data_IF_680585502421
#
_entry.id   IF_680585502421
#
_cell.length_a   1.000
_cell.length_b   1.000
_cell.length_c   1.000
_cell.angle_alpha   90.00
_cell.angle_beta   90.00
_cell.angle_gamma   90.00
#
_symmetry.space_group_name_H-M   'P 1'
#
loop_
_entity.id
_entity.type
_entity.pdbx_description
1 polymer ?
#
# COMPACT_ATOMS: atom_id res chain seq x y z
N UNK A 1 6.61 25.16 -5.05
CA UNK A 1 6.35 24.26 -3.51
C UNK A 1 6.18 23.04 -3.79
N UNK A 2 6.60 22.03 -3.60
CA UNK A 2 5.84 20.54 -4.08
C UNK A 2 6.59 20.13 -2.53
N UNK A 3 4.49 19.79 -2.21
CA UNK A 3 5.12 19.22 -0.58
C UNK A 3 4.31 17.06 -1.44
N UNK A 4 5.30 16.44 -0.54
CA UNK A 4 4.78 15.15 -0.12
C UNK A 4 4.16 15.11 1.17
N UNK A 5 3.10 14.17 1.26
CA UNK A 5 1.83 14.17 2.06
C UNK A 5 1.66 12.52 1.93
N UNK A 6 1.82 11.51 1.18
CA UNK A 6 0.80 9.84 0.77
C UNK A 6 2.50 9.15 1.25
N UNK A 7 2.66 9.01 2.63
CA UNK A 7 3.50 8.57 3.31
C UNK A 7 4.56 9.87 4.25
N UNK A 8 6.47 9.73 4.35
CA UNK A 8 6.76 10.84 5.35
C UNK A 8 6.66 12.03 4.98
N UNK A 9 6.08 13.02 5.41
CA UNK A 9 6.05 14.15 4.81
C UNK A 9 7.76 15.07 4.49
N UNK A 10 7.34 15.43 3.61
CA UNK A 10 8.43 16.45 2.57
C UNK A 10 8.23 17.00 1.91
N UNK A 11 8.51 18.61 2.04
CA UNK A 11 9.14 19.84 1.24
C UNK A 11 10.48 19.63 0.37
N UNK A 12 10.23 19.34 -1.46
CA UNK A 12 11.41 18.88 -2.27
C UNK A 12 12.33 20.09 -2.03
N UNK A 13 11.76 21.29 -2.15
CA UNK A 13 12.67 21.95 -1.92
C UNK A 13 13.64 22.60 -0.40
N UNK A 14 12.56 22.04 0.41
CA UNK A 14 13.58 22.05 1.70
C UNK A 14 14.18 20.50 2.41
N UNK A 15 14.38 19.72 1.55
CA UNK A 15 15.02 18.69 2.18
C UNK A 15 15.76 18.18 3.45
N UNK A 16 16.63 18.60 3.95
CA UNK A 16 17.31 19.22 5.24
C UNK A 16 16.15 19.82 6.47
N UNK A 17 15.50 20.38 5.78
CA UNK A 17 14.66 21.37 6.83
C UNK A 17 13.72 20.28 8.07
N UNK A 18 14.23 20.22 9.34
CA UNK A 18 13.24 19.90 10.22
C UNK A 18 12.13 20.17 10.53
N UNK A 19 11.11 19.97 10.22
CA UNK A 19 9.75 20.73 10.69
C UNK A 19 9.63 20.03 11.99
N UNK A 20 8.78 20.34 13.51
CA UNK A 20 8.51 20.12 14.31
C UNK A 20 7.23 19.08 14.13
N UNK A 21 6.68 18.01 14.56
CA UNK A 21 4.80 17.71 14.30
C UNK A 21 3.77 18.42 14.08
N UNK A 22 4.06 19.57 15.07
CA UNK A 22 2.70 20.36 14.83
C UNK A 22 3.02 21.29 13.51
N UNK A 23 4.76 21.73 13.44
CA UNK A 23 4.36 22.79 12.78
C UNK A 23 4.25 21.87 11.12
N UNK A 24 4.24 20.68 11.04
CA UNK A 24 3.90 19.86 9.81
C UNK A 24 2.57 19.76 9.66
N UNK A 25 1.47 19.00 10.76
CA UNK A 25 0.16 19.49 10.77
C UNK A 25 -0.33 20.64 10.04
N UNK A 26 0.69 21.62 10.52
CA UNK A 26 -0.16 23.24 10.23
C UNK A 26 0.29 23.99 9.04
N UNK A 27 1.43 23.17 8.54
CA UNK A 27 1.54 23.84 7.07
C UNK A 27 0.78 22.70 5.96
N UNK A 28 0.54 21.77 6.26
CA UNK A 28 -0.09 20.60 5.17
C UNK A 28 -1.87 20.97 5.53
N UNK A 29 -1.95 21.01 6.29
CA UNK A 29 -3.72 21.77 6.93
C UNK A 29 -4.19 23.13 6.05
N UNK A 30 -2.91 24.38 6.24
CA UNK A 30 -3.22 25.04 5.41
C UNK A 30 -2.91 25.30 3.70
N UNK A 31 -1.72 24.11 3.43
CA UNK A 31 -1.16 23.96 1.91
C UNK A 31 -2.42 23.39 1.11
N UNK A 32 -3.46 22.27 2.12
CA UNK A 32 -4.03 21.87 1.38
C UNK A 32 -5.82 22.58 1.06
N UNK A 33 -5.53 23.86 1.68
CA UNK A 33 -6.88 24.64 1.50
C UNK A 33 -6.30 26.09 1.26
N UNK A 34 -5.00 25.93 0.41
CA UNK A 34 -4.18 27.10 -0.09
C UNK A 34 -5.37 28.13 -0.71
N UNK A 35 -6.15 27.35 -1.77
CA UNK A 35 -6.78 28.59 -2.54
C UNK A 35 -7.74 29.44 -1.68
N UNK A 36 -8.10 29.00 -0.68
CA UNK A 36 -9.52 29.72 0.52
C UNK A 36 -9.04 30.71 1.33
N UNK A 37 -7.67 30.05 1.74
CA UNK A 37 -7.66 30.78 3.41
C UNK A 37 -8.36 30.16 4.61
N UNK A 38 -7.66 29.32 5.24
CA UNK A 38 -8.30 29.05 6.80
C UNK A 38 -8.68 30.00 7.70
N UNK A 39 -9.55 29.81 8.08
CA UNK A 39 -9.84 31.02 9.85
C UNK A 39 -9.30 30.40 10.86
N UNK A 40 -8.90 31.13 11.50
CA UNK A 40 -7.22 30.51 12.90
C UNK A 40 -8.12 29.68 13.78
N UNK A 41 -9.33 29.61 13.76
CA UNK A 41 -10.29 29.11 14.69
C UNK A 41 -10.22 27.47 14.33
N UNK A 42 -10.63 27.62 13.02
CA UNK A 42 -10.58 26.25 12.31
C UNK A 42 -9.18 25.31 12.40
N UNK A 43 -8.23 26.39 12.09
CA UNK A 43 -6.89 25.66 12.00
C UNK A 43 -6.73 24.84 13.83
N UNK A 44 -7.05 25.47 14.83
CA UNK A 44 -6.66 25.33 16.36
C UNK A 44 -8.11 24.42 16.79
N UNK A 45 -9.24 24.11 16.14
CA UNK A 45 -9.94 23.32 16.32
C UNK A 45 -9.67 21.77 15.50
N UNK A 46 -9.18 21.88 14.57
CA UNK A 46 -8.93 20.76 13.83
C UNK A 46 -7.45 19.83 14.12
N UNK A 47 -6.66 20.70 14.02
CA UNK A 47 -4.85 20.26 14.96
C UNK A 47 -4.85 20.21 16.27
N UNK A 48 -5.66 20.69 17.13
CA UNK A 48 -5.84 20.77 18.62
C UNK A 48 -7.36 19.91 19.14
N UNK A 49 -7.81 19.67 18.32
CA UNK A 49 -9.24 18.44 18.83
C UNK A 49 -9.31 18.00 20.17
N UNK A 50 -8.05 16.99 20.56
CA UNK A 50 -7.51 16.46 21.67
C UNK A 50 -6.38 16.53 22.27
N UNK A 51 -6.06 17.81 22.19
CA UNK A 51 -5.07 18.43 22.44
C UNK A 51 -5.73 18.91 24.48
N UNK A 52 -5.13 18.76 25.14
CA UNK A 52 -4.99 18.93 26.65
C UNK A 52 -4.71 20.78 27.00
N UNK A 53 -3.67 20.80 25.73
CA UNK A 53 -3.25 22.18 25.65
C UNK A 53 -3.97 22.96 24.07
N UNK A 54 -4.54 23.62 24.11
CA UNK A 54 -5.05 24.33 22.74
C UNK A 54 -4.45 25.90 23.04
N UNK A 55 -4.17 25.78 21.87
CA UNK A 55 -3.31 27.05 21.72
C UNK A 55 -3.91 28.59 21.52
N UNK A 56 -3.43 29.80 22.34
CA UNK A 56 -3.94 31.12 21.89
C UNK A 56 -3.55 31.44 20.06
N UNK A 57 -4.72 32.45 20.37
CA UNK A 57 -4.30 32.90 18.97
C UNK A 57 -2.59 33.43 19.22
N UNK A 58 -2.18 33.47 19.80
CA UNK A 58 -1.00 34.62 19.91
C UNK A 58 0.26 33.63 19.70
N UNK A 59 0.04 32.69 20.11
CA UNK A 59 0.54 31.28 19.57
C UNK A 59 0.71 30.86 18.76
N UNK A 60 -0.53 30.85 18.05
CA UNK A 60 -0.43 30.01 16.59
C UNK A 60 0.42 30.91 14.97
N UNK A 61 0.62 32.17 15.80
CA UNK A 61 0.98 33.44 14.97
C UNK A 61 2.62 32.87 15.42
N UNK A 62 2.88 32.90 16.80
CA UNK A 62 5.01 31.85 16.45
C UNK A 62 5.41 31.05 16.10
N UNK A 63 3.97 29.76 16.48
CA UNK A 63 4.40 29.44 15.12
C UNK A 63 4.17 29.12 13.57
N UNK A 64 3.26 29.91 13.05
CA UNK A 64 3.57 30.84 11.75
C UNK A 64 4.95 31.34 11.72
N UNK A 65 5.24 32.03 12.37
CA UNK A 65 6.66 32.98 12.53
C UNK A 65 7.74 31.84 12.64
N UNK A 66 7.65 30.96 13.02
CA UNK A 66 8.37 29.72 13.08
C UNK A 66 8.91 28.93 11.79
N UNK A 67 7.54 28.75 11.35
CA UNK A 67 7.32 27.88 9.96
C UNK A 67 7.98 28.95 8.34
N UNK A 68 7.59 30.06 8.46
CA UNK A 68 7.98 30.78 7.80
C UNK A 68 9.60 31.42 7.87
N UNK A 69 10.22 30.96 8.96
CA UNK A 69 11.46 31.40 8.93
C UNK A 69 11.83 30.04 7.94
N UNK A 70 11.19 29.00 8.26
CA UNK A 70 11.90 27.74 7.25
C UNK A 70 11.70 27.75 5.95
N UNK A 71 10.61 27.93 6.04
CA UNK A 71 10.23 28.05 4.64
C UNK A 71 10.90 29.39 3.60
N UNK A 72 11.49 30.19 4.27
CA UNK A 72 12.12 31.16 3.35
C UNK A 72 12.12 31.87 2.54
N UNK A 73 12.12 31.76 1.15
CA UNK A 73 11.91 32.27 -0.15
C UNK A 73 10.69 31.63 -0.79
N UNK A 74 10.39 30.36 -0.55
CA UNK A 74 9.90 29.37 -1.54
C UNK A 74 8.41 29.91 -1.13
N UNK A 75 7.87 30.04 0.25
CA UNK A 75 6.77 29.94 0.16
C UNK A 75 6.38 30.97 1.15
N UNK A 76 5.35 32.04 1.96
CA UNK A 76 5.15 32.62 2.95
C UNK A 76 3.42 32.60 3.93
N UNK A 77 3.46 32.39 4.66
CA UNK A 77 2.21 32.26 5.39
C UNK A 77 2.11 33.37 6.02
N UNK A 78 0.94 34.00 6.13
CA UNK A 78 0.19 35.10 6.14
C UNK A 78 -0.99 34.90 6.77
N UNK A 79 -1.20 36.20 7.91
CA UNK A 79 -2.95 36.27 8.56
C UNK A 79 -3.36 37.22 7.92
N UNK A 80 -4.67 37.52 6.91
CA UNK A 80 -5.56 38.93 6.17
C UNK A 80 -6.63 38.32 7.26
N UNK A 81 -7.31 39.45 7.78
CA UNK A 81 -8.84 39.56 8.53
C UNK A 81 -9.08 37.90 8.80
N UNK A 82 -8.30 37.27 9.79
CA UNK A 82 -8.36 36.47 10.31
C UNK A 82 -8.25 34.98 9.96
N UNK A 83 -7.69 35.25 8.75
CA UNK A 83 -7.57 33.57 7.98
C UNK A 83 -6.40 34.05 7.74
N UNK A 84 -5.98 32.66 7.04
CA UNK A 84 -4.02 32.51 6.77
C UNK A 84 -4.20 31.92 5.69
N UNK A 85 -3.67 32.33 5.01
CA UNK A 85 -3.05 32.00 3.70
C UNK A 85 -1.34 31.17 4.01
N UNK A 86 -1.49 30.62 2.94
CA UNK A 86 -0.06 30.08 2.48
C UNK A 86 0.13 30.86 0.69
N UNK A 87 1.39 31.56 0.50
CA UNK A 87 1.41 31.82 -1.18
C UNK A 87 2.95 31.36 -1.39
N UNK A 88 2.98 31.09 -2.49
CA UNK A 88 4.13 30.70 -3.37
C UNK A 88 3.61 30.77 -4.41
N UNK A 89 4.67 30.82 -5.87
CA UNK A 89 4.34 30.99 -6.85
C UNK A 89 3.82 29.52 -7.74
N UNK A 90 3.97 28.36 -7.08
CA UNK A 90 2.98 27.34 -7.14
C UNK A 90 3.49 26.63 -6.00
N UNK A 91 1.83 26.00 -5.83
CA UNK A 91 1.60 24.55 -4.79
C UNK A 91 1.15 23.34 -4.99
N UNK A 92 2.18 22.45 -5.03
CA UNK A 92 1.42 20.84 -5.54
C UNK A 92 1.86 20.22 -4.66
N UNK A 93 0.68 18.90 -4.67
CA UNK A 93 0.62 18.47 -3.00
C UNK A 93 0.15 17.07 -3.56
N UNK A 94 1.05 16.24 -3.62
CA UNK A 94 0.88 14.74 -3.85
C UNK A 94 0.12 13.89 -3.47
N UNK A 95 -1.18 14.00 -2.68
CA UNK A 95 -2.33 13.62 -2.40
C UNK A 95 -3.15 14.04 -3.11
N UNK A 96 -3.22 15.59 -3.38
CA UNK A 96 -4.43 16.22 -4.41
C UNK A 96 -3.91 15.97 -5.52
N UNK A 97 -2.66 15.56 -5.99
CA UNK A 97 -2.31 15.48 -7.33
C UNK A 97 -2.83 13.53 -7.40
N UNK A 98 -3.05 13.02 -6.22
CA UNK A 98 -3.18 11.63 -6.68
C UNK A 98 -4.62 11.81 -6.56
N UNK A 99 -5.39 12.37 -5.69
CA UNK A 99 -6.86 12.06 -5.63
C UNK A 99 -7.75 12.85 -7.00
N UNK A 100 -7.17 13.62 -7.61
CA UNK A 100 -7.62 14.19 -8.99
C UNK A 100 -7.10 12.97 -10.05
N UNK A 101 -6.24 12.10 -10.13
CA UNK A 101 -5.51 11.37 -10.95
C UNK A 101 -6.23 9.89 -10.80
N UNK A 102 -7.05 9.73 -9.54
CA UNK A 102 -7.77 8.90 -9.34
C UNK A 102 -9.04 8.59 -9.80
N UNK A 103 -9.60 9.92 -9.47
CA UNK A 103 -10.95 10.15 -10.17
C UNK A 103 -10.69 10.39 -11.88
N UNK A 104 -9.92 10.75 -12.33
CA UNK A 104 -9.67 10.85 -13.46
C UNK A 104 -9.51 9.03 -14.27
N UNK A 105 -8.89 8.69 -13.65
CA UNK A 105 -8.93 7.24 -13.86
C UNK A 105 -9.98 6.64 -13.77
N UNK A 106 -10.82 6.75 -12.89
CA UNK A 106 -12.04 5.78 -12.47
C UNK A 106 -13.14 6.34 -13.57
N UNK A 107 -12.92 7.37 -14.23
CA UNK A 107 -13.62 8.12 -14.97
C UNK A 107 -13.24 7.43 -16.91
N UNK A 108 -11.89 7.45 -16.75
CA UNK A 108 -11.76 7.23 -18.16
C UNK A 108 -10.94 5.58 -18.12
N UNK A 109 -10.82 5.20 -17.10
CA UNK A 109 -10.33 3.84 -17.42
C UNK A 109 -9.07 3.60 -18.04
N UNK A 110 -8.48 4.55 -18.18
CA UNK A 110 -6.81 4.40 -19.06
C UNK A 110 -5.95 3.93 -17.79
N UNK A 111 -5.59 2.83 -18.01
CA UNK A 111 -4.33 2.63 -17.09
C UNK A 111 -3.02 2.99 -16.95
N UNK A 112 -2.25 3.79 -17.73
CA UNK A 112 -1.58 4.93 -17.68
C UNK A 112 -1.87 5.83 -16.69
N UNK A 113 -2.82 6.71 -16.47
CA UNK A 113 -3.69 7.15 -15.42
C UNK A 113 -3.71 6.49 -14.01
N UNK A 114 -4.30 5.74 -14.27
CA UNK A 114 -3.99 4.17 -12.75
C UNK A 114 -2.78 4.16 -12.46
N UNK A 115 -1.79 3.93 -13.08
CA UNK A 115 -0.48 3.58 -12.36
C UNK A 115 0.24 4.86 -12.28
N UNK A 116 0.15 6.08 -12.92
CA UNK A 116 0.47 7.64 -12.79
C UNK A 116 0.39 7.71 -10.94
N UNK A 117 -1.35 7.29 -10.71
CA UNK A 117 -1.42 7.92 -9.54
C UNK A 117 -0.75 6.56 -8.67
N UNK A 118 -1.10 5.51 -8.81
CA UNK A 118 0.10 4.37 -7.77
C UNK A 118 1.42 4.93 -7.38
N UNK A 119 2.07 5.61 -8.56
CA UNK A 119 3.24 5.89 -8.31
C UNK A 119 3.48 7.17 -7.20
N UNK A 120 2.43 8.09 -6.97
CA UNK A 120 2.56 9.19 -5.90
C UNK A 120 2.27 8.46 -4.69
N UNK A 121 1.62 7.28 -4.44
CA UNK A 121 1.33 6.61 -3.19
C UNK A 121 2.29 5.75 -2.85
N UNK A 122 3.06 6.75 -1.61
CA UNK A 122 4.56 6.35 -1.26
C UNK A 122 4.00 5.57 -0.02
N UNK A 123 2.53 5.74 1.36
CA UNK A 123 3.05 5.58 2.24
C UNK A 123 1.06 6.09 2.91
N UNK A 124 0.68 5.71 3.98
CA UNK A 124 -0.76 6.48 5.01
C UNK A 124 -0.38 7.80 4.44
N UNK A 125 -1.32 8.79 4.37
CA UNK A 125 -0.87 10.11 4.49
C UNK A 125 -0.66 10.49 5.71
N UNK A 126 0.66 11.14 5.75
CA UNK A 126 1.18 11.97 7.03
C UNK A 126 1.69 10.67 7.55
N UNK A 127 2.36 9.88 7.12
CA UNK A 127 2.99 8.36 8.20
C UNK A 127 3.39 9.11 9.57
N UNK A 128 3.10 8.52 10.64
CA UNK A 128 4.03 8.61 11.81
C UNK A 128 3.00 9.65 13.16
N UNK A 129 1.70 9.84 12.42
CA UNK A 129 0.99 11.22 12.62
C UNK A 129 -0.76 10.54 13.68
N UNK A 130 -0.66 11.06 14.43
CA UNK A 130 -1.93 10.28 15.32
C UNK A 130 -2.94 11.41 15.86
N UNK A 131 -3.63 12.31 14.44
CA UNK A 131 -4.73 13.39 14.73
C UNK A 131 -5.61 12.76 13.98
N UNK A 132 -6.98 12.68 14.71
CA UNK A 132 -8.15 12.23 14.05
C UNK A 132 -8.33 13.66 12.54
N UNK A 133 -8.14 14.35 12.28
CA UNK A 133 -8.27 15.09 10.65
C UNK A 133 -7.38 14.34 9.88
N UNK A 134 -6.59 14.25 10.11
CA UNK A 134 -5.17 13.35 9.65
C UNK A 134 -6.00 11.69 9.33
N UNK A 135 -6.79 11.34 10.38
CA UNK A 135 -7.26 9.75 9.87
C UNK A 135 -8.29 9.76 8.37
N UNK A 136 -9.25 11.13 8.77
CA UNK A 136 -10.32 11.11 7.68
C UNK A 136 -9.40 10.57 6.41
N UNK A 137 -8.58 11.25 6.15
CA UNK A 137 -7.45 11.70 5.06
C UNK A 137 -7.20 10.60 4.76
N UNK A 138 -6.76 9.55 5.36
CA UNK A 138 -5.89 8.67 5.39
C UNK A 138 -7.17 7.73 4.73
N UNK A 139 -8.42 7.09 5.45
CA UNK A 139 -9.50 6.57 5.10
C UNK A 139 -10.07 6.94 3.99
N UNK A 140 -10.22 8.46 3.05
CA UNK A 140 -10.12 8.70 1.84
C UNK A 140 -9.00 8.18 0.97
N UNK A 141 -8.06 8.42 1.41
CA UNK A 141 -7.21 8.16 0.14
C UNK A 141 -6.65 6.82 -0.09
N UNK A 142 -6.99 5.96 0.84
CA UNK A 142 -6.96 4.23 0.78
C UNK A 142 -7.87 3.73 0.35
N UNK A 143 -8.93 4.25 0.59
CA UNK A 143 -10.29 3.92 -0.52
C UNK A 143 -10.15 4.32 -1.64
N UNK A 144 -9.69 5.36 -1.86
CA UNK A 144 -9.56 5.91 -3.31
C UNK A 144 -8.40 4.58 -3.88
N UNK A 145 -6.86 4.19 -3.22
CA UNK A 145 -6.29 3.51 -3.85
C UNK A 145 -6.87 2.23 -3.92
N UNK A 146 -7.37 1.59 -3.09
CA UNK A 146 -8.14 0.20 -3.07
C UNK A 146 -9.03 0.62 -4.35
N UNK A 147 -9.57 1.44 -4.78
CA UNK A 147 -10.52 1.42 -5.84
C UNK A 147 -10.10 1.50 -7.12
N UNK A 148 -8.76 1.86 -7.14
CA UNK A 148 -7.45 2.23 -8.22
C UNK A 148 -7.29 0.74 -8.94
N UNK A 149 -6.91 0.33 -7.73
CA UNK A 149 -5.90 -1.39 -7.88
C UNK A 149 -7.12 -2.14 -8.25
N UNK A 150 -8.22 -2.43 -7.48
CA UNK A 150 -9.14 -2.60 -7.73
C UNK A 150 -9.64 -2.91 -9.44
N UNK A 151 -9.19 -1.64 -9.99
CA UNK A 151 -10.16 -1.14 -11.73
C UNK A 151 -9.00 -1.72 -12.59
N UNK A 152 -7.86 -0.96 -12.01
CA UNK A 152 -6.54 -1.82 -12.52
C UNK A 152 -6.42 -3.01 -13.03
N UNK A 153 -6.71 -4.22 -11.95
CA UNK A 153 -6.71 -5.68 -11.65
C UNK A 153 -8.06 -6.11 -12.62
N UNK A 154 -9.03 -5.50 -12.91
CA UNK A 154 -10.16 -5.79 -13.51
C UNK A 154 -9.64 -5.46 -15.28
N UNK A 155 -9.02 -4.23 -15.76
CA UNK A 155 -8.85 -3.94 -17.07
C UNK A 155 -7.50 -4.61 -17.43
N UNK A 156 -5.93 -4.46 -16.84
CA UNK A 156 -5.37 -4.98 -16.70
C UNK A 156 -5.31 -6.60 -17.75
N UNK A 157 -5.15 -6.87 -18.85
CA UNK A 157 -4.98 -8.25 -19.51
C UNK A 157 -2.45 -9.09 -18.67
N UNK A 158 -2.12 -7.98 -18.68
CA UNK A 158 -0.49 -8.39 -18.66
C UNK A 158 -0.40 -9.32 -17.02
N UNK A 159 -0.70 -10.20 -16.82
CA UNK A 159 -0.66 -10.39 -15.48
C UNK A 159 0.91 -10.69 -14.82
N UNK A 160 1.79 -9.78 -15.12
CA UNK A 160 3.17 -9.10 -14.46
C UNK A 160 2.45 -7.95 -14.04
N UNK A 161 1.79 -6.89 -14.50
CA UNK A 161 1.39 -5.79 -14.51
C UNK A 161 0.18 -5.71 -13.42
N UNK A 162 -0.44 -6.68 -12.95
CA UNK A 162 -2.04 -7.11 -12.11
C UNK A 162 -0.48 -7.23 -10.69
N UNK A 163 0.30 -8.35 -10.79
CA UNK A 163 1.49 -8.71 -9.62
C UNK A 163 1.97 -7.55 -8.91
N UNK A 164 2.76 -6.36 -10.43
CA UNK A 164 3.11 -5.17 -9.49
C UNK A 164 1.95 -4.47 -8.70
N UNK A 165 0.51 -4.91 -9.11
CA UNK A 165 -0.30 -3.87 -8.33
C UNK A 165 -0.92 -4.36 -7.18
N UNK A 166 -0.78 -5.71 -6.61
CA UNK A 166 -1.16 -6.49 -5.86
C UNK A 166 0.54 -5.79 -4.97
N UNK A 167 1.71 -6.04 -5.58
CA UNK A 167 2.48 -5.97 -4.39
C UNK A 167 3.02 -4.42 -3.77
N UNK A 168 2.32 -3.41 -5.13
CA UNK A 168 2.38 -1.80 -4.25
C UNK A 168 1.01 -2.16 -3.45
N UNK A 169 -0.18 -2.72 -3.29
CA UNK A 169 -1.18 -2.75 -2.21
C UNK A 169 -0.75 -3.34 -1.11
N UNK A 170 0.50 -4.31 -1.17
CA UNK A 170 0.59 -5.25 -0.03
C UNK A 170 1.62 -4.18 1.11
N UNK A 171 2.50 -3.25 0.11
CA UNK A 171 3.47 -2.50 0.73
C UNK A 171 2.33 -1.03 1.38
N UNK A 172 1.31 -1.04 0.96
CA UNK A 172 0.24 0.51 0.82
C UNK A 172 -0.50 0.21 2.25
N UNK A 173 -1.10 -1.11 2.14
CA UNK A 173 -2.24 -0.74 3.17
C UNK A 173 -2.31 -1.98 4.43
N UNK A 174 -3.62 -1.57 5.10
CA UNK A 174 -3.87 -2.58 6.17
C UNK A 174 -3.93 -3.72 6.00
N UNK A 175 -4.11 -4.58 6.85
CA UNK A 175 -3.98 -6.28 6.40
C UNK A 175 -5.30 -6.85 6.16
N UNK A 176 -6.54 -6.50 6.73
CA UNK A 176 -7.87 -6.72 6.29
C UNK A 176 -8.16 -6.37 4.99
N UNK A 177 -8.12 -5.33 4.63
CA UNK A 177 -8.59 -5.09 3.08
C UNK A 177 -7.81 -5.58 2.20
N UNK A 178 -6.40 -5.94 2.26
CA UNK A 178 -5.49 -7.03 1.47
C UNK A 178 -5.73 -8.33 1.48
N UNK A 179 -6.37 -8.84 2.40
CA UNK A 179 -6.21 -10.16 2.55
C UNK A 179 -7.99 -11.04 0.89
N UNK A 180 -8.82 -9.43 1.64
CA UNK A 180 -10.23 -10.08 1.16
C UNK A 180 -9.65 -9.87 -0.26
N UNK A 181 -9.14 -8.60 -0.95
CA UNK A 181 -8.67 -8.39 -2.47
C UNK A 181 -8.05 -9.73 -3.23
N UNK A 182 -6.65 -10.09 -2.33
CA UNK A 182 -5.87 -11.06 -2.98
C UNK A 182 -7.02 -12.40 -2.55
N UNK A 183 -7.65 -12.48 -2.20
CA UNK A 183 -8.77 -13.82 -1.98
C UNK A 183 -9.63 -13.80 -3.44
N UNK A 184 -9.86 -12.25 -3.68
CA UNK A 184 -11.05 -12.71 -4.75
C UNK A 184 -10.17 -12.35 -6.22
N UNK A 185 -8.62 -11.53 -6.30
CA UNK A 185 -8.05 -11.79 -7.40
C UNK A 185 -7.45 -13.23 -7.71
N UNK A 186 -7.29 -13.39 -6.67
CA UNK A 186 -6.29 -14.95 -6.85
C UNK A 186 -7.58 -16.21 -6.89
N UNK A 187 -8.57 -16.14 -6.47
CA UNK A 187 -9.64 -17.57 -6.49
C UNK A 187 -10.52 -17.03 -7.56
N UNK A 188 -10.71 -15.66 -8.06
CA UNK A 188 -11.75 -15.75 -9.53
C UNK A 188 -10.82 -15.44 -10.17
N UNK A 189 -9.67 -14.89 -10.59
CA UNK A 189 -8.49 -14.61 -12.20
C UNK A 189 -7.85 -15.13 -11.76
N UNK A 190 -6.80 -16.07 -11.60
CA UNK A 190 -5.81 -16.96 -11.79
C UNK A 190 -6.30 -18.23 -11.74
N UNK A 191 -7.06 -18.54 -13.51
CA UNK A 191 -7.05 -20.06 -13.34
C UNK A 191 -6.08 -20.95 -12.99
N UNK A 192 -6.91 -22.37 -12.19
CA UNK A 192 -6.47 -23.37 -11.40
C UNK A 192 -5.08 -24.00 -12.05
N UNK A 193 -4.44 -23.26 -13.27
CA UNK A 193 -3.63 -23.88 -13.92
C UNK A 193 -2.24 -23.02 -14.44
N UNK A 194 -2.32 -21.90 -13.77
CA UNK A 194 -1.09 -20.88 -14.33
C UNK A 194 -0.21 -20.54 -12.81
N UNK A 195 1.19 -20.57 -12.87
CA UNK A 195 2.03 -20.30 -12.35
C UNK A 195 2.39 -18.76 -11.62
N UNK A 196 2.32 -18.82 -10.27
CA UNK A 196 2.44 -17.13 -9.75
C UNK A 196 3.91 -16.82 -9.97
N UNK A 197 4.16 -15.42 -9.83
CA UNK A 197 5.55 -15.78 -9.35
C UNK A 197 5.89 -15.18 -8.19
N UNK A 198 7.20 -16.09 -7.91
CA UNK A 198 7.89 -16.50 -7.09
C UNK A 198 7.69 -14.95 -5.47
N UNK A 199 7.80 -13.87 -6.22
CA UNK A 199 7.68 -12.34 -5.19
C UNK A 199 6.32 -12.74 -4.23
N UNK A 200 5.11 -12.44 -5.00
CA UNK A 200 3.77 -12.81 -4.67
C UNK A 200 3.65 -14.20 -3.48
N UNK A 201 4.16 -15.63 -4.06
CA UNK A 201 3.97 -16.49 -3.28
C UNK A 201 5.02 -15.99 -1.89
N UNK A 202 6.52 -15.87 -1.75
CA UNK A 202 7.03 -15.32 -0.83
C UNK A 202 6.17 -14.12 0.22
N UNK A 203 5.36 -13.41 -0.65
CA UNK A 203 4.26 -12.11 0.06
C UNK A 203 3.26 -12.48 1.23
N UNK A 204 2.89 -14.42 0.41
CA UNK A 204 1.54 -14.76 0.63
C UNK A 204 2.23 -15.42 2.18
N UNK A 205 3.25 -16.03 1.70
CA UNK A 205 4.13 -16.81 3.02
C UNK A 205 4.35 -15.75 4.00
N UNK A 206 5.20 -14.81 4.31
CA UNK A 206 4.95 -14.33 4.96
C UNK A 206 3.61 -13.44 5.79
N UNK A 207 3.06 -13.37 5.18
CA UNK A 207 1.30 -12.87 5.52
C UNK A 207 1.02 -13.83 5.94
N UNK A 208 1.22 -15.63 5.81
CA UNK A 208 0.23 -16.52 6.42
C UNK A 208 1.07 -16.81 7.75
N UNK A 209 2.23 -16.59 7.71
CA UNK A 209 3.16 -16.85 9.34
C UNK A 209 2.31 -15.46 10.16
N UNK A 210 2.08 -14.19 9.76
CA UNK A 210 1.42 -13.11 11.10
C UNK A 210 0.27 -14.31 11.24
N UNK A 211 -0.63 -14.67 11.26
CA UNK A 211 -1.67 -15.77 11.22
C UNK A 211 -1.73 -16.01 12.53
N UNK A 212 -2.83 -16.09 13.36
CA UNK A 212 -2.78 -17.18 14.56
C UNK A 212 -2.38 -18.64 13.97
N UNK A 213 -3.24 -19.48 13.02
CA UNK A 213 -3.03 -20.54 12.72
C UNK A 213 -3.23 -20.21 10.92
N UNK A 214 -1.67 -19.91 10.62
CA UNK A 214 -1.22 -20.66 9.03
C UNK A 214 -1.59 -21.03 8.16
N UNK A 215 -2.51 -21.19 7.51
CA UNK A 215 -3.66 -21.61 6.16
C UNK A 215 -2.47 -22.24 5.63
N UNK A 216 -0.97 -22.43 5.73
CA UNK A 216 -0.47 -22.97 3.99
C UNK A 216 0.85 -23.88 4.48
N UNK A 217 1.09 -24.85 4.14
CA UNK A 217 2.30 -25.53 3.73
C UNK A 217 3.31 -25.14 2.75
N UNK A 218 4.67 -24.67 3.23
CA UNK A 218 5.41 -24.32 1.92
C UNK A 218 6.45 -24.99 2.03
N UNK A 219 5.98 -25.50 0.54
CA UNK A 219 7.11 -26.97 0.08
C UNK A 219 7.68 -26.02 -0.97
N UNK A 220 9.58 -26.29 -0.65
CA UNK A 220 10.23 -25.84 -1.89
C UNK A 220 10.54 -27.36 -2.67
N UNK A 221 9.83 -27.69 -4.02
CA UNK A 221 10.96 -28.35 -4.89
C UNK A 221 11.55 -28.42 -5.85
N UNK A 222 12.56 -29.66 -6.05
CA UNK A 222 13.46 -29.42 -7.32
C UNK A 222 13.21 -30.65 -7.99
N UNK A 223 12.73 -30.84 -9.27
CA UNK A 223 12.81 -32.01 -10.14
C UNK A 223 13.99 -32.32 -10.87
N UNK A 224 14.06 -33.90 -11.24
CA UNK A 224 14.86 -33.86 -12.10
C UNK A 224 14.73 -33.50 -13.71
N UNK A 225 13.55 -33.20 -14.23
CA UNK A 225 13.19 -32.77 -15.39
C UNK A 225 11.76 -31.47 -15.08
N UNK A 226 11.79 -30.99 -15.88
CA UNK A 226 10.37 -29.85 -15.74
C UNK A 226 9.18 -30.82 -16.33
N UNK A 227 8.20 -30.40 -15.37
CA UNK A 227 6.90 -30.96 -15.79
C UNK A 227 5.62 -29.79 -15.55
N UNK A 228 4.52 -29.93 -15.89
CA UNK A 228 2.87 -29.03 -15.42
C UNK A 228 2.99 -30.10 -13.75
N UNK A 229 3.28 -29.05 -13.22
CA UNK A 229 2.92 -29.40 -11.58
C UNK A 229 1.66 -29.51 -11.11
N UNK A 230 0.76 -28.61 -11.92
CA UNK A 230 -0.92 -28.17 -11.78
C UNK A 230 -1.56 -30.02 -11.84
N UNK A 231 -0.80 -30.78 -12.61
CA UNK A 231 -1.78 -31.73 -12.47
C UNK A 231 -1.87 -32.94 -11.25
N UNK A 232 -0.78 -32.46 -10.48
CA UNK A 232 -0.53 -32.91 -8.77
C UNK A 232 -0.78 -32.32 -7.91
N UNK A 233 -1.33 -31.36 -7.97
CA UNK A 233 -1.60 -29.81 -6.86
C UNK A 233 -3.27 -30.26 -6.81
N UNK A 234 -4.12 -29.60 -5.82
CA UNK A 234 -5.48 -29.42 -5.66
C UNK A 234 -6.13 -28.25 -5.66
N UNK A 235 -6.91 -28.00 -6.67
CA UNK A 235 -7.48 -26.92 -6.00
C UNK A 235 -7.05 -25.59 -4.95
N UNK A 236 -6.83 -24.88 -4.98
CA UNK A 236 -6.88 -24.14 -3.69
C UNK A 236 -4.90 -23.98 -3.15
N UNK A 237 -4.40 -25.11 -3.56
CA UNK A 237 -2.97 -25.09 -3.55
C UNK A 237 -2.35 -23.89 -4.58
N UNK A 238 -1.16 -23.30 -4.36
CA UNK A 238 -0.84 -22.01 -4.89
C UNK A 238 0.72 -22.16 -5.38
N UNK A 239 1.30 -22.23 -7.24
CA UNK A 239 2.55 -22.58 -7.20
C UNK A 239 3.44 -21.86 -8.17
N UNK A 240 4.06 -21.36 -7.73
CA UNK A 240 5.41 -20.75 -8.41
C UNK A 240 6.41 -21.52 -8.71
N UNK A 241 7.13 -20.72 -9.97
CA UNK A 241 8.08 -21.43 -10.87
C UNK A 241 9.06 -20.58 -10.37
N UNK A 242 10.34 -21.00 -9.93
CA UNK A 242 11.54 -19.91 -9.75
C UNK A 242 12.58 -20.59 -10.02
N UNK A 243 12.58 -21.76 -11.12
CA UNK A 243 13.79 -21.58 -12.39
C UNK A 243 12.79 -23.13 -12.87
N UNK A 244 13.83 -23.56 -13.96
CA UNK A 244 13.36 -24.10 -15.22
C UNK A 244 12.96 -25.65 -14.39
N UNK A 245 13.34 -26.29 -13.50
CA UNK A 245 12.70 -27.32 -12.52
C UNK A 245 12.68 -27.48 -11.01
N UNK A 246 12.55 -26.02 -10.52
CA UNK A 246 12.37 -25.32 -9.25
C UNK A 246 10.94 -25.20 -9.37
N UNK A 247 10.22 -25.43 -8.07
CA UNK A 247 9.47 -24.82 -8.11
C UNK A 247 8.79 -24.62 -6.29
N UNK A 248 8.28 -23.84 -6.10
CA UNK A 248 7.63 -23.24 -4.62
C UNK A 248 5.81 -23.70 -4.69
N UNK A 249 5.37 -24.51 -3.46
CA UNK A 249 4.06 -24.56 -3.77
C UNK A 249 3.63 -23.96 -2.33
N UNK A 250 2.62 -23.22 -2.36
CA UNK A 250 1.58 -23.55 -1.01
C UNK A 250 0.78 -24.27 -1.04
N UNK A 251 0.62 -25.20 0.07
CA UNK A 251 0.06 -26.18 0.18
C UNK A 251 -1.06 -26.03 0.87
N UNK A 252 -2.18 -26.06 0.67
CA UNK A 252 -3.36 -25.32 1.62
C UNK A 252 -3.70 -26.69 2.98
N UNK A 253 -3.86 -26.80 3.66
CA UNK A 253 -4.18 -27.38 4.84
C UNK A 253 -5.99 -27.36 5.45
N UNK A 254 -5.86 -28.92 5.32
CA UNK A 254 -7.04 -28.98 5.38
C UNK A 254 -7.35 -29.36 6.87
N UNK A 255 -8.33 -28.45 7.44
CA UNK A 255 -8.55 -28.73 8.80
C UNK A 255 -8.63 -30.02 9.78
N UNK A 256 -8.56 -31.19 9.02
CA UNK A 256 -8.56 -32.46 9.52
C UNK A 256 -7.59 -33.35 9.47
N UNK A 257 -6.51 -32.96 8.80
CA UNK A 257 -5.35 -33.51 8.27
C UNK A 257 -3.94 -32.93 8.58
N UNK A 258 -3.45 -34.22 9.30
CA UNK A 258 -1.51 -33.84 9.63
C UNK A 258 -1.22 -33.44 8.72
N UNK A 259 -0.13 -32.03 8.32
CA UNK A 259 0.61 -31.57 7.15
C UNK A 259 1.26 -32.79 6.52
N UNK A 260 1.94 -33.66 7.18
CA UNK A 260 2.84 -34.89 6.96
C UNK A 260 2.56 -35.66 6.24
N UNK A 261 1.12 -35.92 6.43
CA UNK A 261 0.47 -36.95 5.46
C UNK A 261 0.06 -36.42 4.55
N UNK A 262 -0.26 -34.82 4.49
CA UNK A 262 -0.35 -33.94 2.94
C UNK A 262 0.64 -34.13 1.82
N UNK A 263 2.09 -34.05 2.82
CA UNK A 263 3.38 -34.07 2.03
C UNK A 263 3.20 -35.12 1.67
N UNK A 264 3.34 -36.21 2.48
CA UNK A 264 4.05 -37.77 2.45
C UNK A 264 2.76 -37.96 0.58
N UNK A 265 0.94 -37.73 0.95
CA UNK A 265 0.13 -37.88 -0.26
C UNK A 265 0.69 -37.37 -1.50
N UNK A 266 1.00 -36.04 -1.70
CA UNK A 266 2.00 -34.98 -2.44
C UNK A 266 3.01 -35.79 -2.92
N UNK A 267 4.00 -36.18 -2.60
CA UNK A 267 5.09 -36.89 -2.72
C UNK A 267 5.08 -38.31 -3.76
N UNK A 268 3.93 -38.79 -2.99
CA UNK A 268 3.47 -40.15 -3.51
C UNK A 268 2.55 -40.15 -4.64
N UNK A 269 2.31 -39.36 -4.99
CA UNK A 269 1.29 -39.04 -6.53
C UNK A 269 2.59 -38.64 -7.78
N UNK A 270 3.84 -37.73 -6.97
CA UNK A 270 4.48 -37.37 -8.25
C UNK A 270 5.26 -38.77 -8.42
N UNK A 271 5.86 -39.22 -7.44
CA UNK A 271 6.23 -40.90 -7.11
C UNK A 271 5.47 -42.22 -8.01
N UNK A 272 4.01 -42.10 -8.37
CA UNK A 272 3.08 -42.75 -9.08
C UNK A 272 3.57 -42.55 -11.02
N UNK A 273 3.42 -41.15 -10.96
CA UNK A 273 3.41 -40.61 -12.18
C UNK A 273 4.97 -40.80 -12.92
N UNK A 274 5.94 -41.49 -11.76
CA UNK A 274 7.57 -41.55 -12.36
C UNK A 274 7.90 -39.85 -12.42
N UNK A 275 7.75 -39.26 -11.67
CA UNK A 275 8.69 -38.00 -11.54
C UNK A 275 9.74 -37.97 -10.45
N UNK A 276 10.86 -37.82 -10.78
CA UNK A 276 12.03 -37.87 -9.91
C UNK A 276 12.28 -37.13 -9.34
N UNK A 277 12.16 -36.46 -7.68
CA UNK A 277 12.74 -35.23 -7.00
C UNK A 277 14.13 -35.27 -6.66
N UNK A 278 14.49 -34.36 -6.89
CA UNK A 278 15.54 -33.78 -7.17
C UNK A 278 15.95 -33.66 -5.66
N UNK A 279 15.26 -32.35 -5.10
CA UNK A 279 15.39 -31.78 -3.73
C UNK A 279 13.97 -31.46 -2.86
N UNK A 280 13.84 -31.68 -1.92
CA UNK A 280 12.79 -31.40 -0.89
C UNK A 280 12.85 -30.58 -0.16
N UNK A 281 11.85 -29.55 0.60
CA UNK A 281 12.19 -29.29 1.97
C UNK A 281 10.74 -28.67 1.76
N UNK A 282 10.42 -28.70 3.50
CA UNK A 282 8.88 -27.52 3.64
C UNK A 282 8.91 -27.25 4.82
N UNK A 283 8.43 -26.18 4.95
CA UNK A 283 8.37 -25.56 6.24
C UNK A 283 6.52 -25.20 6.69
N UNK A 284 6.27 -25.97 7.64
CA UNK A 284 4.95 -25.81 8.66
C UNK A 284 4.35 -24.76 9.49
#
# INVERSE_FOLDING_TARGET
MEIYTLGKFEIKELKTTKFSQKETEIITYISLNHHKGIFKINLINDIWFYSDEIPSKNEISVYISKINKKLKNIAKISCKKSKIYIYSNEITIDAITFEKLSNEFLSEQDTKIGENALELYKGKFLEGFDNNWIENLRFLYENLLLNDIKLLLDIENDPFKKILYLEKLAHIGTYENIAEILNDVFFNKFENNEYIPYEILNFLVEKDKLLRNPKYIVIDLTLEKPINLFKYTRKGDIVSKKGYNHFVILFEKKDSKNPEFEIKSFINRLKKSNIKIKKLSFKI
#
